data_IF_574553430592
#
_entry.id   IF_574553430592
#
_cell.length_a   1.000
_cell.length_b   1.000
_cell.length_c   1.000
_cell.angle_alpha   90.00
_cell.angle_beta   90.00
_cell.angle_gamma   90.00
#
_symmetry.space_group_name_H-M   'P 1'
#
loop_
_entity.id
_entity.type
_entity.pdbx_description
1 polymer ?
#
# COMPACT_ATOMS: atom_id res chain seq x y z
N UNK A 1 11.49 -7.18 -26.25
CA UNK A 1 10.09 -7.70 -26.11
C UNK A 1 9.04 -7.73 -25.06
N UNK A 2 7.88 -6.91 -25.13
CA UNK A 2 7.23 -6.52 -23.79
C UNK A 2 6.66 -8.05 -23.08
N UNK A 3 6.02 -8.55 -23.87
CA UNK A 3 6.17 -10.46 -23.70
C UNK A 3 6.77 -11.03 -22.59
N UNK A 4 8.19 -10.88 -22.86
CA UNK A 4 9.46 -11.29 -21.96
C UNK A 4 9.04 -10.72 -20.65
N UNK A 5 9.43 -9.58 -20.55
CA UNK A 5 9.09 -8.91 -19.51
C UNK A 5 8.07 -9.40 -18.52
N UNK A 6 6.68 -9.33 -19.70
CA UNK A 6 5.59 -9.98 -18.30
C UNK A 6 5.95 -11.33 -17.79
N UNK A 7 6.44 -12.09 -19.22
CA UNK A 7 6.56 -13.83 -18.32
C UNK A 7 7.56 -13.78 -16.97
N UNK A 8 8.58 -12.82 -16.97
CA UNK A 8 9.79 -12.90 -15.96
C UNK A 8 8.99 -12.57 -15.18
N UNK A 9 8.44 -11.02 -15.06
CA UNK A 9 7.35 -11.00 -13.35
C UNK A 9 6.27 -11.63 -13.26
N UNK A 10 5.75 -12.49 -13.74
CA UNK A 10 4.42 -13.58 -13.29
C UNK A 10 5.55 -14.58 -13.21
N UNK A 11 6.49 -15.12 -13.59
CA UNK A 11 7.38 -16.52 -13.01
C UNK A 11 7.89 -15.86 -11.85
N UNK A 12 8.28 -14.92 -11.62
CA UNK A 12 8.78 -13.94 -10.60
C UNK A 12 8.26 -14.32 -9.36
N UNK A 13 6.82 -14.34 -9.76
CA UNK A 13 6.07 -13.94 -8.56
C UNK A 13 5.11 -15.42 -7.82
N UNK A 14 5.14 -16.29 -8.77
CA UNK A 14 4.80 -17.86 -8.59
C UNK A 14 6.01 -18.01 -7.67
N UNK A 15 6.95 -17.89 -8.22
CA UNK A 15 8.79 -18.64 -7.50
C UNK A 15 8.46 -18.09 -6.14
N UNK A 16 8.82 -16.87 -6.29
CA UNK A 16 8.45 -16.40 -4.85
C UNK A 16 7.64 -16.69 -3.80
N UNK A 17 5.94 -16.90 -4.31
CA UNK A 17 4.86 -17.20 -3.58
C UNK A 17 5.51 -19.02 -2.84
N UNK A 18 5.54 -20.03 -3.75
CA UNK A 18 6.44 -21.25 -3.74
C UNK A 18 7.23 -21.58 -2.70
N UNK A 19 8.37 -19.81 -2.73
CA UNK A 19 9.50 -20.17 -1.68
C UNK A 19 8.75 -20.16 -0.24
N UNK A 20 8.20 -19.16 -0.32
CA UNK A 20 7.16 -18.93 0.85
C UNK A 20 6.57 -19.97 1.30
N UNK A 21 5.59 -20.84 0.58
CA UNK A 21 5.32 -22.00 0.60
C UNK A 21 6.19 -22.76 1.65
N UNK A 22 7.56 -23.19 0.65
CA UNK A 22 8.16 -24.17 1.32
C UNK A 22 8.76 -23.72 2.36
N UNK A 23 9.23 -22.26 2.98
CA UNK A 23 10.07 -22.35 4.42
C UNK A 23 8.76 -21.96 5.37
N UNK A 24 8.07 -21.59 5.32
CA UNK A 24 6.56 -21.46 6.24
C UNK A 24 5.48 -22.32 6.08
N UNK A 25 5.34 -23.34 5.26
CA UNK A 25 3.99 -24.17 5.45
C UNK A 25 2.85 -23.41 4.40
N UNK A 26 2.11 -24.31 3.86
CA UNK A 26 1.10 -24.23 2.87
C UNK A 26 -0.21 -23.86 3.86
N UNK A 27 -0.37 -23.77 5.05
CA UNK A 27 -1.28 -23.85 6.20
C UNK A 27 -1.95 -22.95 6.72
N UNK A 28 -2.78 -22.00 6.81
CA UNK A 28 -3.33 -20.98 7.07
C UNK A 28 -2.91 -20.74 8.79
N UNK A 29 -1.85 -19.88 9.22
CA UNK A 29 -1.16 -19.47 10.85
C UNK A 29 -2.14 -18.99 11.26
N UNK A 30 -3.02 -18.61 12.22
CA UNK A 30 -3.65 -17.64 12.93
C UNK A 30 -2.55 -16.89 13.74
N UNK A 31 -2.74 -15.49 13.28
CA UNK A 31 -2.10 -14.46 14.15
C UNK A 31 -2.48 -14.05 15.23
N UNK A 32 -1.86 -14.73 16.25
CA UNK A 32 -2.35 -13.99 17.65
C UNK A 32 -2.28 -12.64 17.34
N UNK A 33 -3.27 -11.77 18.55
CA UNK A 33 -2.16 -10.33 18.58
C UNK A 33 -1.42 -10.19 19.99
N UNK A 34 -0.62 -9.89 19.78
CA UNK A 34 -0.07 -9.98 21.14
C UNK A 34 -0.04 -9.12 22.49
N UNK A 35 -0.50 -9.99 23.67
CA UNK A 35 -1.07 -9.49 24.65
C UNK A 35 -0.87 -8.19 25.40
N UNK A 36 0.00 -7.32 24.87
CA UNK A 36 0.80 -5.84 24.73
C UNK A 36 -0.41 -4.59 24.20
N UNK A 37 -0.91 -5.51 23.24
CA UNK A 37 -2.00 -4.82 22.35
C UNK A 37 -3.46 -5.24 22.55
N UNK A 38 -3.80 -6.78 23.09
CA UNK A 38 -5.00 -7.20 23.59
C UNK A 38 -5.39 -6.20 24.28
N UNK A 39 -6.32 -5.39 23.92
CA UNK A 39 -6.82 -4.24 24.81
C UNK A 39 -8.27 -3.36 24.36
N UNK A 40 -9.28 -3.96 24.80
CA UNK A 40 -10.24 -2.58 24.33
C UNK A 40 -10.81 -1.97 25.17
N UNK A 41 -10.86 -0.50 24.34
CA UNK A 41 -11.18 0.31 25.04
C UNK A 41 -12.84 0.42 25.01
N UNK A 42 -13.52 0.77 25.60
CA UNK A 42 -15.32 0.70 25.90
C UNK A 42 -15.12 2.18 26.07
N UNK A 43 -15.96 2.93 25.14
CA UNK A 43 -16.29 3.70 24.90
C UNK A 43 -17.77 4.41 24.80
N UNK A 44 -18.30 4.43 25.63
CA UNK A 44 -20.00 4.18 25.08
C UNK A 44 -20.43 3.38 24.50
N UNK A 45 -20.30 2.01 24.77
CA UNK A 45 -20.97 1.02 24.04
C UNK A 45 -20.30 0.57 22.61
N UNK A 46 -19.69 1.28 22.31
CA UNK A 46 -18.37 0.99 21.15
C UNK A 46 -17.34 0.08 21.92
N UNK A 47 -16.96 -0.89 21.49
CA UNK A 47 -15.86 -1.25 21.82
C UNK A 47 -14.94 -1.87 20.61
N UNK A 48 -13.75 -0.37 20.98
CA UNK A 48 -12.58 -0.06 19.87
C UNK A 48 -11.50 -0.71 20.66
N UNK A 49 -11.06 -1.77 19.70
CA UNK A 49 -9.78 -2.71 19.89
C UNK A 49 -8.50 -1.29 19.68
N UNK A 50 -7.38 -1.27 21.19
CA UNK A 50 -6.56 -0.38 21.06
C UNK A 50 -5.78 -0.65 19.91
N UNK A 51 -5.38 -1.94 19.20
CA UNK A 51 -4.56 -2.51 17.99
C UNK A 51 -4.98 -1.42 16.60
N UNK A 52 -6.72 -1.13 16.38
CA UNK A 52 -6.89 -0.38 14.93
C UNK A 52 -6.83 0.92 15.50
N UNK A 53 -6.55 1.61 16.81
CA UNK A 53 -5.58 3.42 16.68
C UNK A 53 -4.52 3.01 16.51
N UNK A 54 -3.75 1.82 17.24
CA UNK A 54 -2.01 2.43 17.13
C UNK A 54 -1.90 2.02 15.83
N UNK A 55 -3.00 0.95 14.23
CA UNK A 55 -2.22 1.39 13.13
C UNK A 55 -3.01 2.42 12.87
N UNK A 56 -3.84 3.29 13.08
CA UNK A 56 -4.13 4.64 12.43
C UNK A 56 -2.82 5.38 12.44
N UNK A 57 -2.43 5.23 13.93
CA UNK A 57 -1.47 6.47 14.42
C UNK A 57 0.17 5.54 13.84
N UNK A 58 0.27 4.59 13.63
CA UNK A 58 1.12 4.09 12.65
C UNK A 58 1.17 4.58 11.08
N UNK A 59 0.23 4.24 10.58
CA UNK A 59 0.09 4.80 9.20
C UNK A 59 0.12 6.65 8.78
N UNK A 60 -0.43 7.14 10.15
CA UNK A 60 0.07 8.83 10.66
C UNK A 60 1.46 8.94 10.53
N UNK A 61 2.05 8.28 11.24
CA UNK A 61 3.06 8.35 11.57
C UNK A 61 4.06 8.24 10.18
N UNK A 62 4.13 7.41 9.86
CA UNK A 62 4.59 6.50 8.49
C UNK A 62 4.20 7.88 7.35
N UNK A 63 2.96 7.95 6.94
CA UNK A 63 2.70 9.19 6.24
C UNK A 63 3.56 10.49 6.20
N UNK A 64 3.04 10.72 7.91
CA UNK A 64 4.16 12.12 8.23
C UNK A 64 5.51 12.26 7.80
N UNK A 65 6.36 11.11 8.15
CA UNK A 65 7.71 11.10 7.40
C UNK A 65 7.90 10.42 6.27
N UNK A 66 7.36 10.14 5.54
CA UNK A 66 7.30 10.04 3.93
C UNK A 66 6.96 11.47 3.62
N UNK A 67 6.33 12.06 3.91
CA UNK A 67 5.79 13.24 3.38
C UNK A 67 6.64 14.20 3.87
N UNK A 68 7.14 14.35 4.94
CA UNK A 68 8.34 15.47 5.40
C UNK A 68 10.01 15.01 4.79
N UNK A 69 10.44 13.81 4.34
CA UNK A 69 11.32 13.28 3.43
C UNK A 69 11.46 14.17 2.56
N UNK A 70 10.26 13.66 1.78
CA UNK A 70 9.47 14.37 -0.21
C UNK A 70 9.82 15.50 0.15
N UNK A 71 9.10 16.06 0.98
CA UNK A 71 8.91 17.85 0.85
C UNK A 71 10.26 18.94 1.78
N UNK A 72 10.83 18.31 2.26
CA UNK A 72 11.68 19.27 3.16
C UNK A 72 12.94 18.48 2.47
N UNK A 73 13.28 17.27 2.60
CA UNK A 73 14.89 17.12 2.01
C UNK A 73 15.36 16.55 0.67
N UNK A 74 16.93 17.39 0.79
CA UNK A 74 17.65 17.23 -0.53
C UNK A 74 17.39 15.73 -1.32
N UNK A 75 16.79 14.70 -0.54
CA UNK A 75 16.72 13.25 -1.44
C UNK A 75 15.28 13.77 -1.95
N UNK A 76 14.20 14.30 -1.86
CA UNK A 76 12.86 14.41 -2.06
C UNK A 76 12.75 15.12 -3.37
N UNK A 77 13.44 16.44 -3.49
CA UNK A 77 14.05 17.09 -4.85
C UNK A 77 14.84 16.49 -5.68
N UNK A 78 15.63 15.60 -5.58
CA UNK A 78 16.42 14.92 -6.22
C UNK A 78 16.02 13.85 -7.02
N UNK A 79 15.15 13.08 -5.78
CA UNK A 79 13.44 12.11 -6.33
C UNK A 79 12.95 12.69 -7.85
N UNK A 80 12.37 13.58 -7.13
CA UNK A 80 11.32 14.42 -7.70
C UNK A 80 11.91 14.87 -9.50
N UNK A 81 13.37 15.43 -9.49
CA UNK A 81 14.08 15.63 -11.29
C UNK A 81 14.33 14.31 -11.05
N UNK A 82 14.82 13.66 -10.82
CA UNK A 82 15.04 12.09 -11.42
C UNK A 82 13.88 11.49 -11.98
N UNK A 83 12.49 11.67 -11.60
CA UNK A 83 11.64 11.56 -12.26
C UNK A 83 11.04 11.98 -13.30
N UNK A 84 11.08 13.76 -13.43
CA UNK A 84 11.25 14.39 -14.64
C UNK A 84 12.01 14.10 -15.78
N UNK A 85 13.51 14.18 -15.19
CA UNK A 85 14.55 13.84 -16.09
C UNK A 85 16.03 13.34 -15.67
N UNK A 86 15.84 12.08 -16.47
CA UNK A 86 17.11 10.78 -15.29
C UNK A 86 18.16 11.39 -15.73
N UNK A 87 18.38 11.78 -17.13
CA UNK A 87 19.87 11.60 -17.48
C UNK A 87 20.64 13.25 -17.33
N UNK A 88 19.57 14.43 -16.91
CA UNK A 88 19.38 15.59 -16.13
C UNK A 88 20.61 15.10 -14.87
N UNK A 89 19.70 14.51 -13.80
CA UNK A 89 20.40 14.09 -12.87
C UNK A 89 21.42 13.18 -12.55
N UNK A 90 21.92 12.20 -13.57
CA UNK A 90 23.20 11.75 -13.94
C UNK A 90 24.28 12.83 -14.14
N UNK A 91 23.75 13.67 -15.48
CA UNK A 91 24.80 14.91 -15.73
C UNK A 91 25.19 15.50 -14.28
N UNK A 92 24.16 15.86 -13.47
CA UNK A 92 24.54 16.14 -11.84
C UNK A 92 25.78 15.82 -11.13
N UNK A 93 25.96 14.23 -11.38
CA UNK A 93 26.92 13.25 -10.74
C UNK A 93 26.06 12.48 -9.81
N UNK A 94 24.52 12.57 -9.73
CA UNK A 94 24.38 11.64 -9.02
C UNK A 94 23.54 10.29 -9.60
N UNK A 95 24.07 9.10 -9.02
CA UNK A 95 23.74 8.02 -9.42
C UNK A 95 22.69 7.23 -9.34
N UNK A 96 21.53 7.57 -10.41
CA UNK A 96 20.07 7.44 -9.83
C UNK A 96 19.86 5.98 -9.79
N UNK A 97 20.49 4.81 -10.43
CA UNK A 97 20.51 3.69 -10.47
C UNK A 97 19.88 3.15 -8.59
N UNK A 98 20.92 3.92 -7.80
CA UNK A 98 20.97 3.67 -6.40
C UNK A 98 20.11 4.27 -5.78
N UNK A 99 19.86 5.84 -6.35
CA UNK A 99 18.36 6.32 -5.72
C UNK A 99 17.46 5.80 -5.84
N UNK A 100 16.92 4.97 -7.19
CA UNK A 100 16.15 4.55 -7.52
C UNK A 100 15.76 3.12 -6.56
N UNK A 101 16.82 2.71 -6.34
CA UNK A 101 16.81 1.22 -5.60
C UNK A 101 17.07 1.30 -4.13
N UNK A 102 17.20 2.60 -3.75
CA UNK A 102 17.07 3.23 -2.36
C UNK A 102 15.82 3.52 -2.59
N UNK A 103 14.71 3.91 -3.30
CA UNK A 103 13.45 4.14 -2.83
C UNK A 103 12.49 3.19 -3.12
N UNK A 104 12.91 2.09 -4.10
CA UNK A 104 12.21 1.00 -4.02
C UNK A 104 12.33 0.27 -2.96
N UNK A 105 13.48 -0.33 -2.14
CA UNK A 105 13.68 -0.53 -1.36
C UNK A 105 13.12 -0.65 0.15
N UNK A 106 12.94 0.73 0.47
CA UNK A 106 11.98 1.86 1.24
C UNK A 106 10.75 1.30 1.08
N UNK A 107 10.08 1.76 -0.36
CA UNK A 107 8.62 0.88 -0.45
C UNK A 107 8.30 -0.28 -0.16
N UNK A 108 9.21 -1.07 -0.48
CA UNK A 108 9.04 -2.61 -0.35
C UNK A 108 9.37 -2.83 1.10
N UNK A 109 10.11 -1.95 1.82
CA UNK A 109 9.61 -2.00 3.81
C UNK A 109 8.32 -1.92 3.92
N UNK A 110 7.90 -0.44 3.44
CA UNK A 110 6.45 0.08 3.78
C UNK A 110 5.65 -0.94 3.64
N UNK A 111 5.65 -1.70 2.45
CA UNK A 111 4.55 -2.72 2.55
C UNK A 111 4.85 -3.40 3.23
N UNK A 112 5.50 -4.06 3.64
CA UNK A 112 6.41 -5.01 4.27
C UNK A 112 5.55 -4.92 5.59
N UNK A 113 5.68 -3.88 5.76
CA UNK A 113 5.02 -3.31 7.45
C UNK A 113 3.46 -3.41 7.36
N UNK A 114 2.73 -2.55 6.01
CA UNK A 114 1.61 -2.57 5.92
C UNK A 114 0.91 -4.09 5.86
N UNK A 115 1.78 -4.89 5.26
CA UNK A 115 1.66 -6.73 5.09
C UNK A 115 1.01 -7.38 6.59
N UNK A 116 2.14 -6.42 7.37
CA UNK A 116 2.36 -7.06 8.94
C UNK A 116 1.12 -6.76 9.60
N UNK A 117 0.84 -5.40 9.65
CA UNK A 117 -0.46 -4.72 10.14
C UNK A 117 -1.76 -5.54 9.93
N UNK A 118 -1.79 -5.78 8.62
CA UNK A 118 -3.33 -6.64 8.27
C UNK A 118 -3.17 -7.56 8.77
N UNK A 119 -2.41 -8.64 8.66
CA UNK A 119 -1.81 -9.96 9.04
C UNK A 119 -2.53 -10.13 10.36
N UNK A 120 -1.54 -8.60 11.42
CA UNK A 120 -2.58 -9.22 12.35
C UNK A 120 -3.95 -8.42 13.06
N UNK A 121 -4.47 -7.99 12.41
CA UNK A 121 -5.44 -7.25 11.86
C UNK A 121 -6.95 -8.32 11.40
N UNK A 122 -6.58 -9.17 10.46
CA UNK A 122 -7.31 -10.46 10.05
C UNK A 122 -6.98 -11.29 10.87
N UNK A 123 -6.09 -11.74 11.52
CA UNK A 123 -5.46 -12.85 12.42
C UNK A 123 -5.33 -13.98 11.93
N UNK A 124 -5.07 -13.86 10.72
CA UNK A 124 -4.62 -15.10 9.65
C UNK A 124 -3.38 -14.53 8.84
N UNK A 125 -2.68 -15.71 8.52
CA UNK A 125 -1.78 -15.42 7.74
C UNK A 125 -1.63 -16.22 6.61
N UNK A 126 -1.72 -16.45 5.06
CA UNK A 126 -1.58 -17.50 4.15
C UNK A 126 -0.57 -17.05 2.90
N UNK A 127 -0.28 -17.79 2.52
CA UNK A 127 1.33 -17.45 1.45
C UNK A 127 0.22 -16.53 0.23
N UNK A 128 -0.35 -16.44 -0.02
CA UNK A 128 -1.11 -15.56 -1.27
C UNK A 128 -1.92 -14.63 -0.67
N UNK A 129 -1.87 -14.40 0.11
CA UNK A 129 -2.27 -13.02 0.68
C UNK A 129 -2.12 -11.51 -0.06
N UNK A 130 -0.82 -11.92 -0.71
CA UNK A 130 -0.01 -10.54 -1.11
C UNK A 130 -1.09 -10.20 -2.73
N UNK A 131 -1.35 -11.25 -3.68
CA UNK A 131 -2.53 -11.77 -4.66
C UNK A 131 -3.26 -10.48 -4.37
N UNK A 132 -4.27 -10.67 -3.47
CA UNK A 132 -5.33 -9.88 -2.83
C UNK A 132 -5.17 -8.75 -2.60
N UNK A 133 -4.01 -8.66 -1.89
CA UNK A 133 -3.87 -6.93 -1.23
C UNK A 133 -3.26 -6.12 -2.83
N UNK A 134 -2.73 -6.83 -3.13
CA UNK A 134 -2.31 -6.04 -4.61
C UNK A 134 -3.57 -5.21 -5.58
N UNK A 135 -4.40 -6.01 -5.76
CA UNK A 135 -5.43 -5.27 -6.13
C UNK A 135 -6.21 -4.18 -5.83
N UNK A 136 -6.16 -4.31 -3.80
CA UNK A 136 -6.64 -3.28 -3.48
C UNK A 136 -5.95 -1.97 -3.40
N UNK A 137 -3.94 -2.01 -3.39
CA UNK A 137 -3.03 -1.48 -3.77
C UNK A 137 -2.93 -0.92 -4.82
N UNK A 138 -3.69 -1.08 -6.00
CA UNK A 138 -3.48 -0.56 -7.44
C UNK A 138 -4.63 0.08 -7.25
N UNK A 139 -6.10 -0.13 -6.52
CA UNK A 139 -7.37 0.60 -6.74
C UNK A 139 -6.91 1.85 -5.98
N UNK A 140 -5.96 1.88 -5.34
CA UNK A 140 -5.78 2.98 -4.00
C UNK A 140 -4.58 3.94 -5.44
N UNK A 141 -4.34 3.72 -5.59
CA UNK A 141 -2.95 4.08 -6.36
C UNK A 141 -3.47 5.09 -7.45
N UNK A 142 -4.30 4.12 -7.99
CA UNK A 142 -5.02 4.84 -9.30
C UNK A 142 -6.00 6.02 -8.78
N UNK A 143 -7.28 5.72 -7.73
CA UNK A 143 -7.76 6.90 -7.31
C UNK A 143 -7.27 7.73 -6.63
N UNK A 144 -5.64 7.36 -6.26
CA UNK A 144 -5.45 9.04 -5.57
C UNK A 144 -4.25 9.70 -6.53
N UNK A 145 -3.85 8.99 -7.50
CA UNK A 145 -3.13 9.96 -8.76
C UNK A 145 -1.80 9.38 -8.73
N UNK A 146 -1.31 8.90 -9.97
CA UNK A 146 0.12 8.52 -9.86
C UNK A 146 1.45 9.15 -9.85
N UNK A 147 1.72 9.83 -8.61
CA UNK A 147 3.29 10.15 -8.37
C UNK A 147 2.95 11.08 -7.13
N UNK A 148 1.46 11.30 -6.11
CA UNK A 148 1.00 12.14 -5.58
C UNK A 148 0.66 11.28 -3.91
N UNK A 149 1.66 11.30 -3.08
CA UNK A 149 1.94 11.01 -1.85
C UNK A 149 0.10 11.35 -1.08
N UNK A 150 -0.07 12.17 -1.21
CA UNK A 150 -1.47 12.54 -0.57
C UNK A 150 -2.91 12.07 -1.25
N UNK A 151 -2.70 12.26 -2.54
CA UNK A 151 -3.67 11.41 -3.13
C UNK A 151 -3.78 10.24 -2.98
N UNK A 152 -2.83 9.36 -2.51
CA UNK A 152 -2.55 7.98 -2.41
C UNK A 152 -3.41 7.62 -0.72
N UNK A 153 -2.90 8.87 0.34
CA UNK A 153 -3.61 8.30 1.41
C UNK A 153 -5.40 8.69 1.44
N UNK A 154 -5.25 10.04 0.91
CA UNK A 154 -6.75 10.41 0.64
C UNK A 154 -7.52 9.04 0.00
N UNK A 155 -7.20 8.43 -1.07
CA UNK A 155 -7.35 7.06 -2.09
C UNK A 155 -7.25 6.58 -0.88
N UNK A 156 -6.75 6.12 0.20
CA UNK A 156 -6.98 4.63 0.62
C UNK A 156 -8.01 4.95 1.56
N UNK A 157 -7.70 5.92 2.58
CA UNK A 157 -8.87 6.65 3.20
C UNK A 157 -10.63 6.27 2.02
N UNK A 158 -10.83 6.78 1.37
CA UNK A 158 -11.74 6.55 0.53
C UNK A 158 -12.44 5.07 0.39
N UNK A 159 -10.98 4.46 -0.56
CA UNK A 159 -11.48 3.00 -0.49
C UNK A 159 -11.82 1.95 0.89
N UNK A 160 -10.87 2.32 1.72
CA UNK A 160 -11.07 1.58 3.03
C UNK A 160 -12.01 1.74 3.36
N UNK A 161 -12.56 2.99 4.03
CA UNK A 161 -13.40 3.08 4.54
C UNK A 161 -15.07 2.71 3.91
N UNK A 162 -15.03 2.72 2.17
CA UNK A 162 -16.16 2.28 1.57
C UNK A 162 -16.44 0.95 1.42
N UNK A 163 -15.13 0.38 1.44
CA UNK A 163 -14.91 -1.31 1.14
C UNK A 163 -15.64 -2.01 2.81
N UNK A 164 -14.85 -0.97 4.17
CA UNK A 164 -15.73 -1.74 5.55
C UNK A 164 -16.96 -1.23 5.50
N UNK A 165 -17.70 -0.45 4.99
CA UNK A 165 -19.37 0.34 5.41
C UNK A 165 -19.89 -0.74 4.24
N UNK A 166 -19.60 -0.94 3.17
CA UNK A 166 -19.94 -2.11 2.18
C UNK A 166 -20.02 -3.58 2.54
N UNK A 167 -19.27 -3.96 3.26
CA UNK A 167 -18.53 -5.19 4.15
C UNK A 167 -19.86 -5.48 4.46
N UNK A 168 -19.96 -4.31 5.67
CA UNK A 168 -21.05 -4.59 7.05
C UNK A 168 -22.61 -4.44 6.23
N UNK A 169 -22.52 -3.84 5.44
CA UNK A 169 -24.44 -4.03 4.56
C UNK A 169 -24.62 -5.22 3.98
N UNK A 170 -23.73 -5.39 2.76
CA UNK A 170 -23.67 -6.29 1.78
C UNK A 170 -22.43 -6.75 1.29
N UNK A 171 -22.31 -8.74 2.44
CA UNK A 171 -20.48 -8.93 2.06
C UNK A 171 -20.41 -9.45 0.95
N UNK A 172 -21.44 -9.87 -0.09
CA UNK A 172 -21.46 -10.53 -1.23
C UNK A 172 -21.31 -9.70 -2.22
N UNK A 173 -21.34 -8.73 -2.19
CA UNK A 173 -20.92 -7.36 -2.73
C UNK A 173 -19.59 -6.21 -2.71
N UNK A 174 -19.46 -6.85 -1.56
CA UNK A 174 -18.11 -5.99 -1.01
C UNK A 174 -16.51 -5.77 -2.44
N UNK A 175 -16.27 -7.08 -2.62
CA UNK A 175 -15.31 -6.81 -3.44
C UNK A 175 -15.45 -5.76 -5.29
N UNK A 176 -16.82 -6.13 -5.21
CA UNK A 176 -17.25 -5.65 -6.40
C UNK A 176 -16.96 -4.31 -6.28
N UNK A 177 -17.60 -3.82 -5.36
CA UNK A 177 -17.57 -1.85 -4.97
C UNK A 177 -16.78 -1.42 -5.11
N UNK A 178 -14.82 -2.38 -4.85
CA UNK A 178 -13.83 -1.14 -5.09
C UNK A 178 -13.98 -0.94 -6.28
N UNK A 179 -14.05 -2.19 -6.95
CA UNK A 179 -13.74 -1.88 -8.67
C UNK A 179 -15.15 -0.93 -9.20
N UNK A 180 -16.04 -1.35 -8.54
CA UNK A 180 -17.15 -0.03 -9.35
C UNK A 180 -16.57 1.65 -9.21
N UNK A 181 -16.25 1.66 -7.45
CA UNK A 181 -15.42 2.95 -7.04
C UNK A 181 -14.56 3.27 -7.72
N UNK A 182 -13.76 3.04 -8.21
CA UNK A 182 -12.58 2.84 -9.30
C UNK A 182 -13.18 3.28 -10.28
N UNK A 183 -13.61 2.50 -11.05
CA UNK A 183 -14.37 3.28 -12.53
C UNK A 183 -15.17 4.64 -12.24
N UNK A 184 -15.78 4.59 -11.32
CA UNK A 184 -16.41 6.06 -11.10
C UNK A 184 -15.98 7.38 -10.98
N UNK A 185 -14.84 6.85 -10.18
CA UNK A 185 -13.30 7.83 -9.52
C UNK A 185 -13.37 7.97 -11.24
N UNK A 186 -12.96 7.28 -12.08
CA UNK A 186 -11.86 7.52 -13.50
C UNK A 186 -12.40 7.63 -14.21
N UNK A 187 -14.26 7.92 -14.23
CA UNK A 187 -15.28 8.48 -14.86
C UNK A 187 -15.11 10.38 -14.75
N UNK A 188 -14.91 10.26 -13.37
CA UNK A 188 -15.14 11.54 -13.29
C UNK A 188 -13.77 12.19 -13.37
N UNK A 189 -12.58 11.69 -13.19
CA UNK A 189 -11.11 12.64 -12.88
C UNK A 189 -10.57 11.41 -13.40
N UNK A 190 -10.22 11.47 -14.72
CA UNK A 190 -9.44 10.09 -15.28
C UNK A 190 -7.39 10.18 -14.94
N UNK A 191 -7.11 11.53 -14.11
CA UNK A 191 -5.79 11.14 -13.67
C UNK A 191 -5.93 10.78 -11.91
N UNK A 192 -6.96 11.14 -11.64
CA UNK A 192 -6.91 10.54 -10.28
C UNK A 192 -7.51 11.81 -9.15
N UNK A 193 -7.41 11.45 -8.01
CA UNK A 193 -7.80 12.79 -7.34
C UNK A 193 -7.10 14.04 -6.75
N UNK A 194 -5.40 13.87 -7.03
CA UNK A 194 -4.70 15.09 -6.57
C UNK A 194 -3.61 14.48 -7.60
N UNK A 195 -3.66 15.36 -8.28
CA UNK A 195 -2.44 15.14 -9.35
C UNK A 195 -1.08 15.49 -8.97
N UNK A 196 0.01 14.98 -9.22
CA UNK A 196 1.12 15.39 -8.81
C UNK A 196 1.44 16.75 -8.98
N UNK A 197 1.77 17.92 -8.50
CA UNK A 197 2.27 19.28 -8.65
C UNK A 197 2.85 19.43 -9.96
N UNK A 198 2.55 19.97 -10.98
CA UNK A 198 3.50 20.66 -12.10
C UNK A 198 4.45 21.52 -11.35
#
# INVERSE_FOLDING_TARGET
NHLFQILITFGATIVLVELIRVFWGPNDEVTTVPLTFSGNWDIMDVVISRYRVICILLGAIVYGVIQLILKKTKLGTIVRAGVEDRDMVQAMGHNIYLLFTGVFAVGAGLAALGGVAMSIFSLQVYPDMGGTYLLFAFIVVIIGGLGSVTGSLVGALIVGLSYNYVAYLVPWAAAGVNVLIMIIILLIRPTGLFQAGK
#
